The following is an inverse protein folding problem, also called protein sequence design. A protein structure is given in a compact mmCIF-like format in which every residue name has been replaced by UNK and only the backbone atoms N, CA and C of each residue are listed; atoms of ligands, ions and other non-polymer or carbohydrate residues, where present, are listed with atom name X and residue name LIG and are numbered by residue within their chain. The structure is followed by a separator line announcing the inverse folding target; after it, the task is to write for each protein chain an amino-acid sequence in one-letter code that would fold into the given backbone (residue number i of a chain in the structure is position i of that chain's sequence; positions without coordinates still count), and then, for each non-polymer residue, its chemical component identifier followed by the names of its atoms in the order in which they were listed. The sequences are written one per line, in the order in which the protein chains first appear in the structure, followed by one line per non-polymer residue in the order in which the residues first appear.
data_IF_310693877290
#
_entry.id   IF_310693877290
#
_cell.length_a   1.000
_cell.length_b   1.000
_cell.length_c   1.000
_cell.angle_alpha   90.00
_cell.angle_beta   90.00
_cell.angle_gamma   90.00
#
_symmetry.space_group_name_H-M   'P 1'
#
loop_
_entity.id
_entity.type
_entity.pdbx_description
1 polymer ?
#
# COMPACT_ATOMS: atom_id res chain seq x y z
N UNK A 1 -7.42 2.92 21.16
CA UNK A 1 -7.93 2.14 19.68
C UNK A 1 -8.99 1.38 20.14
N UNK A 2 -10.25 1.67 19.42
CA UNK A 2 -11.45 0.69 19.70
C UNK A 2 -11.38 -0.96 19.10
N UNK A 3 -11.55 -1.13 20.01
CA UNK A 3 -11.23 -2.82 19.22
C UNK A 3 -12.29 -3.05 17.96
N UNK A 4 -13.70 -2.36 17.85
CA UNK A 4 -14.06 -2.06 16.27
C UNK A 4 -13.95 -1.52 15.44
N UNK A 5 -12.61 -0.70 15.93
CA UNK A 5 -12.25 0.40 14.60
C UNK A 5 -11.31 -0.54 13.45
N UNK A 6 -12.63 -0.39 11.81
CA UNK A 6 -11.58 -0.83 10.75
C UNK A 6 -10.09 -0.45 10.61
N UNK A 7 -9.44 -1.76 10.06
CA UNK A 7 -8.08 -1.59 10.09
C UNK A 7 -7.71 -1.66 8.64
N UNK A 8 -6.69 -1.04 8.05
CA UNK A 8 -6.57 -1.43 6.51
C UNK A 8 -5.47 -2.59 6.58
N UNK A 9 -5.44 -3.93 6.09
CA UNK A 9 -5.17 -5.06 5.57
C UNK A 9 -4.24 -4.96 4.40
N UNK A 10 -2.74 -5.30 4.86
CA UNK A 10 -2.23 -5.31 3.50
C UNK A 10 -1.47 -6.75 3.52
N UNK A 11 -1.24 -7.63 2.92
CA UNK A 11 -0.71 -8.91 2.72
C UNK A 11 -0.06 -9.39 1.48
N UNK A 12 1.39 -9.18 1.72
CA UNK A 12 2.08 -9.66 0.71
C UNK A 12 3.24 -10.75 1.22
N UNK A 13 3.93 -11.27 0.09
CA UNK A 13 4.68 -12.82 0.05
C UNK A 13 4.36 -13.35 1.69
N UNK A 14 3.05 -13.51 2.27
CA UNK A 14 3.00 -14.39 3.59
C UNK A 14 3.28 -13.32 4.70
N UNK A 15 3.34 -12.31 4.40
CA UNK A 15 3.25 -11.13 5.55
C UNK A 15 2.05 -10.29 6.03
N UNK A 16 1.66 -9.94 7.06
CA UNK A 16 0.29 -9.28 6.83
C UNK A 16 0.40 -8.14 7.47
N UNK A 17 0.12 -6.82 6.90
CA UNK A 17 0.48 -5.71 7.93
C UNK A 17 -0.98 -4.86 8.13
N UNK A 18 -1.19 -4.34 9.41
CA UNK A 18 -2.35 -3.67 9.54
C UNK A 18 -1.73 -2.04 9.68
N UNK A 19 -3.16 -1.79 9.29
CA UNK A 19 -2.80 0.07 9.55
C UNK A 19 -3.92 0.73 9.99
N UNK A 20 -3.58 1.34 11.23
CA UNK A 20 -4.95 2.23 11.74
C UNK A 20 -5.41 3.27 11.08
N UNK A 21 -6.90 3.25 10.88
CA UNK A 21 -7.29 4.28 9.84
C UNK A 21 -6.61 5.72 9.95
N UNK A 22 -6.09 5.67 10.93
CA UNK A 22 -5.97 7.36 11.53
C UNK A 22 -4.40 7.89 11.02
N UNK A 23 -3.70 6.52 11.04
CA UNK A 23 -2.34 6.99 10.50
C UNK A 23 -2.45 7.05 8.89
N UNK A 24 -2.72 6.33 7.75
CA UNK A 24 -2.84 7.01 6.60
C UNK A 24 -4.25 8.20 6.53
N UNK A 25 -4.63 8.44 7.09
CA UNK A 25 -5.71 10.03 7.24
C UNK A 25 -4.60 11.21 7.30
N UNK A 26 -3.77 11.09 8.32
CA UNK A 26 -3.06 11.92 8.54
C UNK A 26 -1.86 11.91 7.78
N UNK A 27 -1.30 10.83 6.43
CA UNK A 27 -0.11 10.96 6.12
C UNK A 27 -0.65 10.49 4.72
N UNK A 28 -1.59 10.20 4.32
CA UNK A 28 -1.82 10.43 3.14
C UNK A 28 -1.42 8.95 2.47
N UNK A 29 -0.08 8.46 2.56
CA UNK A 29 0.86 7.32 1.84
C UNK A 29 2.09 7.25 3.33
N UNK A 30 1.77 5.78 3.61
CA UNK A 30 2.72 5.23 4.59
C UNK A 30 3.83 4.19 3.35
N UNK A 31 5.02 4.50 3.68
CA UNK A 31 6.02 4.05 3.10
C UNK A 31 6.15 2.89 4.07
N UNK A 32 6.57 1.71 3.96
CA UNK A 32 6.57 0.60 4.83
C UNK A 32 7.05 -0.99 3.58
N UNK A 33 8.14 -1.64 4.48
CA UNK A 33 7.98 -3.16 3.86
C UNK A 33 6.94 -4.66 4.53
N UNK A 34 7.06 -5.04 3.63
CA UNK A 34 5.79 -6.57 3.86
C UNK A 34 6.63 -7.19 3.25
N UNK A 35 7.08 -8.53 3.60
CA UNK A 35 7.66 -9.65 2.95
C UNK A 35 9.14 -9.51 2.25
N UNK A 36 9.53 -8.78 2.93
CA UNK A 36 10.85 -8.09 2.31
C UNK A 36 10.38 -7.07 1.12
N UNK A 37 9.47 -7.02 0.70
CA UNK A 37 9.07 -6.19 -0.53
C UNK A 37 8.87 -4.86 -0.17
N UNK A 38 9.86 -3.21 -0.40
CA UNK A 38 9.10 -2.26 -0.63
C UNK A 38 7.36 -2.22 -0.70
N UNK A 39 7.04 -1.33 -0.13
CA UNK A 39 5.72 -1.01 -0.58
C UNK A 39 4.93 0.31 0.07
N UNK A 40 4.13 1.16 -0.36
CA UNK A 40 3.50 2.15 -0.15
C UNK A 40 2.35 2.16 -0.33
N UNK A 41 1.25 2.36 0.83
CA UNK A 41 0.29 2.08 0.89
C UNK A 41 -0.52 3.73 0.92
N UNK A 42 -1.61 3.73 0.26
CA UNK A 42 -2.43 4.73 0.12
C UNK A 42 -3.68 4.80 0.70
N UNK A 43 -4.47 5.64 1.47
CA UNK A 43 -5.72 5.86 2.05
C UNK A 43 -6.47 6.90 1.36
N UNK A 44 -7.73 6.76 0.74
CA UNK A 44 -8.51 7.67 0.47
C UNK A 44 -10.07 7.84 1.63
N UNK A 45 -9.39 8.96 2.77
CA UNK A 45 -10.18 9.35 3.95
C UNK A 45 -11.87 9.58 3.32
N UNK A 46 -12.26 9.72 2.03
CA UNK A 46 -13.39 9.92 1.46
C UNK A 46 -14.25 8.36 0.94
N UNK A 47 -13.40 7.83 0.75
CA UNK A 47 -13.76 6.33 0.15
C UNK A 47 -13.69 5.69 0.75
N UNK A 48 -12.82 5.76 2.63
CA UNK A 48 -12.75 4.82 3.06
C UNK A 48 -12.24 3.29 2.67
N UNK A 49 -11.13 3.88 1.70
CA UNK A 49 -10.42 2.06 0.82
C UNK A 49 -8.98 2.59 0.77
N UNK A 50 -8.04 1.81 1.04
CA UNK A 50 -6.65 1.82 0.79
C UNK A 50 -6.35 0.92 -0.97
N UNK A 51 -5.17 1.25 -0.94
CA UNK A 51 -4.62 0.69 -2.07
C UNK A 51 -2.96 0.31 -1.74
N UNK A 52 -2.58 -0.49 -1.98
CA UNK A 52 -0.97 -0.75 -1.56
C UNK A 52 0.02 -0.22 -3.31
N UNK A 53 1.03 -0.40 -3.37
CA UNK A 53 1.97 -0.11 -4.57
C UNK A 53 3.06 -0.62 -4.30
N UNK A 54 3.68 -1.64 -5.02
CA UNK A 54 5.30 -1.66 -4.77
C UNK A 54 5.67 -0.73 -5.60
N UNK A 55 6.81 -0.34 -4.16
CA UNK A 55 7.65 1.01 -4.56
C UNK A 55 9.23 0.85 -5.00
N UNK A 56 9.40 0.28 -5.95
CA UNK A 56 10.15 -0.14 -6.50
C UNK A 56 10.47 0.34 -7.94
N UNK A 57 11.54 1.38 -8.31
CA UNK A 57 11.70 1.74 -9.96
C UNK A 57 13.13 1.41 -10.12
N UNK A 58 12.92 1.17 -11.21
CA UNK A 58 14.57 0.70 -11.93
C UNK A 58 15.18 -0.19 -11.14
N UNK A 59 14.62 -1.24 -10.36
CA UNK A 59 15.18 -2.35 -9.12
C UNK A 59 15.07 -1.62 -7.92
N UNK A 60 15.33 -0.63 -7.94
CA UNK A 60 15.40 -0.02 -6.26
C UNK A 60 14.58 0.63 -5.56
N UNK A 61 14.20 0.64 -4.33
CA UNK A 61 13.29 1.13 -3.75
C UNK A 61 13.33 2.51 -3.36
N UNK A 62 11.98 3.29 -3.47
CA UNK A 62 11.68 4.55 -3.45
C UNK A 62 10.93 5.02 -3.08
N UNK A 63 10.67 6.62 -2.08
CA UNK A 63 10.25 6.64 -1.59
C UNK A 63 8.75 7.20 -2.24
N UNK A 64 7.86 7.19 -1.93
CA UNK A 64 6.78 7.79 -2.43
C UNK A 64 5.64 8.91 -1.59
N UNK A 65 5.88 10.46 -2.58
CA UNK A 65 4.99 11.07 -2.02
C UNK A 65 3.77 11.59 -2.10
N UNK A 66 3.11 12.47 -1.63
CA UNK A 66 1.35 12.93 -1.83
C UNK A 66 2.13 14.17 -3.07
N UNK A 67 0.45 14.48 -3.05
CA UNK A 67 0.61 15.84 -4.21
C UNK A 67 0.83 17.20 -3.41
N UNK A 68 1.81 17.45 -4.57
CA UNK A 68 2.58 18.44 -3.74
C UNK A 68 4.27 18.36 -3.55
N UNK A 69 4.55 16.64 -3.01
CA UNK A 69 6.12 16.15 -3.17
C UNK A 69 6.35 16.15 -4.24
N UNK A 70 8.47 16.99 -4.29
CA UNK A 70 9.00 16.65 -5.48
C UNK A 70 9.48 15.19 -5.59
N UNK A 71 8.11 13.57 -5.05
CA UNK A 71 9.00 12.48 -4.74
C UNK A 71 8.25 11.85 -6.09
N UNK A 72 8.65 10.56 -6.18
CA UNK A 72 7.97 9.81 -6.86
C UNK A 72 6.22 9.48 -6.38
N UNK A 73 5.36 9.58 -7.57
CA UNK A 73 4.40 9.45 -7.37
C UNK A 73 3.28 7.77 -7.16
N UNK A 74 2.49 8.04 -6.49
CA UNK A 74 1.87 6.60 -6.42
C UNK A 74 1.26 6.17 -8.23
N UNK A 75 0.88 6.70 -8.96
CA UNK A 75 1.00 6.28 -10.41
C UNK A 75 2.06 6.20 -10.90
N UNK A 76 3.46 6.02 -10.09
CA UNK A 76 4.67 5.84 -11.30
C UNK A 76 5.14 4.43 -10.60
N UNK A 77 4.49 3.88 -9.50
CA UNK A 77 4.89 2.59 -9.17
C UNK A 77 3.47 1.23 -9.24
N UNK A 78 3.84 0.21 -9.54
CA UNK A 78 3.38 -0.82 -9.73
C UNK A 78 2.09 -1.19 -8.72
N UNK A 79 1.05 -1.05 -8.92
CA UNK A 79 -0.41 -1.20 -8.14
C UNK A 79 -0.29 -2.95 -7.90
N UNK A 80 -1.24 -3.14 -6.64
CA UNK A 80 -1.56 -4.54 -6.12
C UNK A 80 -2.67 -4.91 -7.32
N UNK A 81 -3.64 -4.53 -8.33
CA UNK A 81 -4.31 -5.04 -9.09
C UNK A 81 -5.01 -6.41 -9.14
N UNK A 82 -5.66 -6.23 -7.75
CA UNK A 82 -6.98 -7.05 -7.54
C UNK A 82 -7.82 -6.24 -6.22
N UNK A 83 -9.05 -6.03 -6.22
CA UNK A 83 -9.61 -6.29 -5.06
C UNK A 83 -9.45 -6.69 -4.15
N UNK A 84 -9.48 -6.28 -2.80
CA UNK A 84 -9.43 -7.16 -1.67
C UNK A 84 -10.20 -8.99 -2.13
N UNK A 85 -9.27 -10.09 -1.33
CA UNK A 85 -9.73 -10.92 -1.17
C UNK A 85 -10.87 -11.31 -0.42
N UNK A 86 -11.58 -12.27 -0.19
CA UNK A 86 -12.65 -12.55 0.73
C UNK A 86 -12.42 -12.29 2.01
N UNK A 87 -11.17 -12.36 2.95
CA UNK A 87 -10.47 -12.34 3.37
C UNK A 87 -9.74 -10.84 4.09
N UNK A 88 -9.88 -9.85 2.70
CA UNK A 88 -9.60 -8.46 3.00
C UNK A 88 -8.17 -8.48 2.59
N UNK A 89 -7.75 -9.47 2.13
CA UNK A 89 -6.38 -9.85 1.42
C UNK A 89 -6.12 -8.87 -0.07
N UNK A 90 -5.06 -8.31 -0.21
CA UNK A 90 -5.25 -7.46 -1.07
C UNK A 90 -3.39 -8.52 -2.66
N UNK A 91 -4.12 -9.48 -3.30
CA UNK A 91 -2.86 -10.36 -4.41
C UNK A 91 -2.35 -9.36 -5.18
N UNK A 92 -0.81 -9.67 -5.13
CA UNK A 92 0.11 -9.03 -5.84
C UNK A 92 -0.06 -10.02 -7.19
N UNK A 93 -0.31 -9.06 -8.63
CA UNK A 93 0.41 -10.18 -9.85
C UNK A 93 1.89 -10.14 -10.00
N UNK A 94 2.36 -11.67 -9.90
CA UNK A 94 4.16 -11.51 -10.09
C UNK A 94 4.58 -10.86 -11.34
N UNK A 95 5.13 -10.50 -11.87
CA UNK A 95 5.75 -10.19 -13.24
C UNK A 95 5.77 -10.76 -13.88
N UNK A 96 5.23 -11.34 -15.35
CA UNK A 96 5.44 -11.96 -16.22
C UNK A 96 7.56 -11.77 -16.40
N UNK A 97 8.35 -12.32 -15.77
CA UNK A 97 9.34 -12.62 -16.56
C UNK A 97 9.37 -12.73 -17.44
N UNK A 98 9.93 -11.75 -18.95
CA UNK A 98 9.96 -12.10 -20.02
C UNK A 98 11.76 -12.05 -20.33
#
# INVERSE_FOLDING_TARGET
MDPREPVVLVGHNGEARGYPPQIPTFHEIVNDEAGGTPIAVTFCPLCYSAIGFERTLGGDPVTVGGRGASTVRPGDVRPSSRGPDADGSVRWRRPVQG
#
